data_IF_665803440717
#
_entry.id   IF_665803440717
#
_cell.length_a   1.000
_cell.length_b   1.000
_cell.length_c   1.000
_cell.angle_alpha   90.00
_cell.angle_beta   90.00
_cell.angle_gamma   90.00
#
_symmetry.space_group_name_H-M   'P 1'
#
loop_
_entity.id
_entity.type
_entity.pdbx_description
1 polymer ?
#
# COMPACT_ATOMS: atom_id res chain seq x y z
N UNK A 1 -9.13 -10.91 -4.23
CA UNK A 1 -9.76 -9.30 -3.25
C UNK A 1 -8.43 -8.26 -3.68
N UNK A 2 -9.14 -7.07 -4.29
CA UNK A 2 -7.98 -6.25 -3.64
C UNK A 2 -7.57 -5.18 -2.68
N UNK A 3 -6.53 -4.97 -2.64
CA UNK A 3 -5.44 -4.39 -1.51
C UNK A 3 -4.86 -3.09 -1.83
N UNK A 4 -5.06 -1.90 -1.21
CA UNK A 4 -4.12 -0.98 -1.46
C UNK A 4 -3.34 -0.41 -0.26
N UNK A 5 -1.99 -0.99 -0.66
CA UNK A 5 -1.04 -0.84 0.34
C UNK A 5 -0.64 0.82 0.45
N UNK A 6 -0.21 1.89 1.31
CA UNK A 6 0.54 3.11 1.55
C UNK A 6 1.45 2.64 2.09
N UNK A 7 2.38 3.22 2.12
CA UNK A 7 3.70 3.26 2.69
C UNK A 7 4.66 1.55 2.73
N UNK A 8 4.74 1.27 2.25
CA UNK A 8 4.92 -0.28 1.88
C UNK A 8 6.84 -0.21 2.17
N UNK A 9 7.69 1.11 2.29
CA UNK A 9 8.91 0.93 2.38
C UNK A 9 9.11 1.53 4.18
N UNK A 10 8.09 1.28 4.80
CA UNK A 10 8.64 1.32 6.23
C UNK A 10 8.18 0.05 6.59
N UNK A 11 8.50 -0.24 8.13
CA UNK A 11 8.97 -1.34 9.04
C UNK A 11 7.54 -1.91 8.74
N UNK A 12 6.53 -1.53 9.12
CA UNK A 12 5.33 -2.22 9.03
C UNK A 12 4.65 -2.60 7.70
N UNK A 13 4.88 -1.65 6.97
CA UNK A 13 4.37 -1.95 4.85
C UNK A 13 5.09 -3.11 4.66
N UNK A 14 6.56 -2.81 4.81
CA UNK A 14 7.35 -3.85 3.97
C UNK A 14 6.98 -5.79 5.26
N UNK A 15 6.57 -5.68 6.41
CA UNK A 15 6.14 -7.10 6.76
C UNK A 15 4.53 -7.19 6.22
N UNK A 16 3.51 -6.30 6.24
CA UNK A 16 2.43 -6.55 5.61
C UNK A 16 2.52 -6.99 3.81
N UNK A 17 3.15 -6.41 3.34
CA UNK A 17 3.91 -7.17 2.27
C UNK A 17 4.30 -8.42 2.26
N UNK A 18 4.78 -8.47 2.73
CA UNK A 18 5.63 -9.88 2.83
C UNK A 18 4.10 -11.07 3.31
N UNK A 19 3.52 -10.46 4.37
CA UNK A 19 2.04 -11.66 4.71
C UNK A 19 0.98 -11.38 3.32
N UNK A 20 0.96 -9.68 2.60
CA UNK A 20 0.07 -10.60 1.54
C UNK A 20 0.42 -10.85 0.59
N UNK A 21 1.85 -11.62 0.20
CA UNK A 21 2.28 -12.14 -1.32
C UNK A 21 2.39 -13.29 -0.88
N UNK A 22 1.97 -13.71 0.70
CA UNK A 22 2.03 -15.51 1.02
C UNK A 22 0.71 -15.87 1.00
N UNK A 23 -0.40 -14.67 0.91
CA UNK A 23 -1.90 -14.82 1.02
C UNK A 23 -2.21 -15.38 -0.70
N UNK A 24 -2.63 -16.58 -0.64
CA UNK A 24 -3.56 -16.89 -2.43
C UNK A 24 -4.74 -16.04 -2.67
N UNK A 25 -5.38 -15.92 -1.62
CA UNK A 25 -6.61 -14.85 -1.60
C UNK A 25 -6.40 -13.83 -1.81
N UNK A 26 -5.25 -13.11 -2.44
CA UNK A 26 -5.03 -11.35 -2.54
C UNK A 26 -5.03 -11.90 -4.35
N UNK A 27 -5.79 -11.31 -4.94
CA UNK A 27 -5.71 -11.56 -6.41
C UNK A 27 -4.52 -10.01 -7.09
N UNK A 28 -4.91 -9.33 -5.81
CA UNK A 28 -4.09 -7.89 -6.64
C UNK A 28 -3.55 -6.50 -5.30
N UNK A 29 -3.00 -6.45 -5.23
CA UNK A 29 -1.93 -5.59 -4.29
C UNK A 29 -1.47 -4.03 -5.06
N UNK A 30 -1.94 -2.89 -4.85
CA UNK A 30 -1.88 -1.66 -5.38
C UNK A 30 -0.61 -0.92 -4.34
N UNK A 31 0.36 -0.79 -4.79
CA UNK A 31 1.00 0.31 -3.70
C UNK A 31 1.27 1.57 -4.02
N UNK A 32 0.65 2.19 -3.23
CA UNK A 32 0.47 3.79 -3.52
C UNK A 32 1.98 4.31 -2.78
N UNK A 33 2.91 4.90 -3.28
CA UNK A 33 3.70 5.45 -2.55
C UNK A 33 4.61 6.93 -3.21
N UNK A 34 5.02 8.06 -2.53
CA UNK A 34 5.35 8.71 -3.33
C UNK A 34 7.02 8.93 -4.12
N UNK A 35 7.62 7.28 -3.39
CA UNK A 35 8.60 6.71 -4.12
C UNK A 35 8.96 5.28 -4.58
N UNK A 36 9.76 5.14 -5.50
CA UNK A 36 9.94 3.69 -5.68
C UNK A 36 10.05 3.02 -4.71
N UNK A 37 9.53 1.96 -4.67
CA UNK A 37 9.97 0.59 -3.97
C UNK A 37 10.88 -0.03 -4.08
N UNK A 38 11.90 -0.21 -3.47
CA UNK A 38 13.48 -0.95 -3.94
C UNK A 38 13.17 -2.45 -3.82
N UNK A 39 12.99 -2.86 -3.08
CA UNK A 39 12.35 -4.35 -2.21
C UNK A 39 11.49 -5.21 -3.47
N UNK A 40 11.11 -4.22 -4.28
CA UNK A 40 9.74 -4.77 -5.46
C UNK A 40 10.66 -4.85 -6.83
N UNK A 41 11.85 -4.05 -6.84
CA UNK A 41 12.81 -3.96 -8.40
C UNK A 41 13.18 -5.62 -8.42
N UNK A 42 12.77 -5.88 -9.26
CA UNK A 42 13.55 -7.25 -9.56
C UNK A 42 12.40 -8.43 -9.37
N UNK A 43 11.54 -8.10 -8.55
CA UNK A 43 10.43 -8.93 -8.28
C UNK A 43 8.94 -9.04 -9.41
N UNK A 44 9.44 -9.77 -9.92
CA UNK A 44 8.00 -10.50 -11.22
C UNK A 44 6.98 -10.94 -10.87
N UNK A 45 5.88 -10.26 -9.39
CA UNK A 45 5.24 -10.90 -8.98
C UNK A 45 3.50 -9.60 -9.84
N UNK A 46 3.27 -10.45 -10.75
CA UNK A 46 2.36 -9.63 -11.24
C UNK A 46 1.02 -9.70 -10.90
N UNK A 47 0.88 -9.84 -9.57
CA UNK A 47 -0.59 -9.32 -8.52
C UNK A 47 -0.02 -7.69 -8.28
N UNK A 48 1.44 -7.37 -8.17
CA UNK A 48 1.81 -6.11 -6.97
C UNK A 48 1.96 -5.10 -8.59
N UNK A 49 0.89 -3.98 -8.14
CA UNK A 49 1.70 -2.83 -9.23
C UNK A 49 2.10 -1.54 -8.32
N UNK A 50 2.90 -1.36 -8.46
CA UNK A 50 3.52 -0.34 -7.69
C UNK A 50 2.96 1.46 -8.72
N UNK A 51 1.93 2.39 -7.63
CA UNK A 51 1.48 3.35 -8.61
C UNK A 51 2.35 4.54 -8.25
N UNK A 52 2.83 5.30 -8.32
CA UNK A 52 4.19 6.43 -7.71
C UNK A 52 2.74 7.54 -7.74
N UNK A 53 2.55 8.16 -6.72
CA UNK A 53 1.38 9.38 -6.41
C UNK A 53 1.79 9.78 -5.45
N UNK A 54 1.91 11.24 -5.11
CA UNK A 54 1.73 12.09 -4.24
C UNK A 54 0.07 12.54 -3.09
N UNK A 55 0.51 12.19 -1.92
CA UNK A 55 -0.38 12.43 -1.02
C UNK A 55 -0.80 13.88 -0.43
N UNK A 56 0.48 14.80 -1.12
CA UNK A 56 0.13 16.17 -0.46
C UNK A 56 -0.76 17.07 -0.88
N UNK A 57 -1.50 16.63 -2.05
CA UNK A 57 -2.96 17.10 -2.62
C UNK A 57 -4.41 16.74 -2.03
N UNK A 58 -4.24 15.76 -1.12
CA UNK A 58 -5.26 15.32 0.09
C UNK A 58 -6.00 16.53 0.66
N UNK A 59 -5.99 17.42 0.21
CA UNK A 59 -6.85 18.72 1.41
C UNK A 59 -7.91 18.11 2.27
N UNK A 60 -7.52 18.23 3.39
CA UNK A 60 -8.18 17.18 4.70
C UNK A 60 -9.48 17.77 4.27
N UNK A 61 -10.30 16.99 3.30
CA UNK A 61 -11.80 17.11 3.10
C UNK A 61 -12.80 16.55 4.95
N UNK A 62 -13.48 17.65 5.21
CA UNK A 62 -14.07 17.57 6.33
C UNK A 62 -15.01 16.59 6.45
N UNK A 63 -15.06 15.39 6.45
CA UNK A 63 -16.43 14.21 6.69
C UNK A 63 -16.72 13.63 5.35
N UNK A 64 -16.15 12.73 5.45
CA UNK A 64 -16.88 11.62 5.06
C UNK A 64 -16.81 9.94 5.31
N UNK A 65 -17.33 9.26 6.62
CA UNK A 65 -16.94 7.82 6.63
C UNK A 65 -18.10 7.31 5.25
N UNK A 66 -16.99 6.83 4.21
CA UNK A 66 -17.69 5.61 3.42
C UNK A 66 -16.15 4.40 2.49
N UNK A 67 -16.16 3.57 3.57
CA UNK A 67 -16.11 2.08 2.92
C UNK A 67 -14.70 1.60 1.86
N UNK A 68 -13.36 1.53 2.42
CA UNK A 68 -12.84 0.81 1.89
C UNK A 68 -12.02 0.50 2.56
N UNK A 69 -11.54 -0.52 3.43
CA UNK A 69 -10.89 -0.48 4.84
C UNK A 69 -9.00 -0.10 4.39
N UNK A 70 -8.88 1.20 4.16
CA UNK A 70 -7.48 2.03 4.63
C UNK A 70 -7.11 1.66 5.79
N UNK A 71 -6.64 0.82 5.84
CA UNK A 71 -5.55 0.86 7.07
C UNK A 71 -4.34 1.64 7.30
N UNK A 72 -4.82 2.94 7.55
CA UNK A 72 -3.74 3.68 7.71
C UNK A 72 -3.04 3.29 9.36
N UNK A 73 -1.85 2.16 8.83
CA UNK A 73 -0.99 1.99 10.23
C UNK A 73 -0.03 2.76 10.40
N UNK A 74 -0.27 3.92 11.02
CA UNK A 74 0.50 4.84 11.35
C UNK A 74 1.36 4.58 12.81
N UNK A 75 2.60 4.16 12.41
CA UNK A 75 3.35 4.61 13.84
C UNK A 75 4.40 5.41 13.78
N UNK A 76 3.39 6.83 14.81
CA UNK A 76 4.22 7.43 14.76
C UNK A 76 4.87 7.43 16.01
N UNK A 77 6.65 8.11 16.23
CA UNK A 77 7.20 8.98 16.95
C UNK A 77 7.36 10.04 17.04
#
# INVERSE_FOLDING_TARGET
MHIILTGATGLVGSAVLVALRARPDVSRISILSRRPVPMLEGTNDSRIEVIIHDFKGYDCYPGTSTERECVCVGIGH
#
